data_IF_851977254647
#
_entry.id   IF_851977254647
#
_cell.length_a   1.000
_cell.length_b   1.000
_cell.length_c   1.000
_cell.angle_alpha   90.00
_cell.angle_beta   90.00
_cell.angle_gamma   90.00
#
_symmetry.space_group_name_H-M   'P 1'
#
loop_
_entity.id
_entity.type
_entity.pdbx_description
1 polymer ?
#
# COMPACT_ATOMS: atom_id res chain seq x y z
N UNK A 1 -26.01 -69.24 -26.78
CA UNK A 1 -25.02 -69.18 -25.89
C UNK A 1 -24.23 -67.66 -25.90
N UNK A 2 -25.25 -66.62 -26.25
CA UNK A 2 -24.26 -65.55 -26.56
C UNK A 2 -24.00 -64.28 -25.54
N UNK A 3 -22.73 -63.85 -25.32
CA UNK A 3 -22.00 -63.48 -24.49
C UNK A 3 -22.13 -61.77 -24.87
N UNK A 4 -22.70 -61.15 -23.71
CA UNK A 4 -22.61 -59.81 -23.73
C UNK A 4 -21.28 -59.13 -23.12
N UNK A 5 -20.64 -58.55 -23.65
CA UNK A 5 -19.36 -57.00 -23.70
C UNK A 5 -19.86 -56.06 -23.40
N UNK A 6 -20.05 -55.43 -22.25
CA UNK A 6 -20.02 -54.41 -22.21
C UNK A 6 -19.12 -53.70 -21.90
N UNK A 7 -18.75 -52.05 -22.47
CA UNK A 7 -18.24 -51.05 -22.41
C UNK A 7 -18.42 -50.48 -21.53
N UNK A 8 -17.20 -50.36 -20.56
CA UNK A 8 -17.24 -49.15 -19.92
C UNK A 8 -16.61 -48.03 -19.97
N UNK A 9 -17.39 -46.89 -20.75
CA UNK A 9 -16.98 -45.55 -20.94
C UNK A 9 -16.91 -45.16 -19.43
N UNK A 10 -15.37 -44.69 -19.64
CA UNK A 10 -15.19 -43.93 -18.36
C UNK A 10 -15.50 -42.19 -18.62
N UNK A 11 -16.25 -41.49 -17.79
CA UNK A 11 -16.58 -40.49 -18.30
C UNK A 11 -15.07 -39.56 -17.28
N UNK A 12 -14.11 -38.70 -17.90
CA UNK A 12 -12.87 -37.51 -17.69
C UNK A 12 -14.06 -36.55 -17.21
N UNK A 13 -14.47 -36.26 -15.95
CA UNK A 13 -14.64 -35.00 -15.40
C UNK A 13 -13.69 -34.29 -15.06
N UNK A 14 -13.72 -33.00 -15.82
CA UNK A 14 -12.32 -32.30 -15.76
C UNK A 14 -12.79 -31.17 -15.18
N UNK A 15 -12.19 -31.00 -14.34
CA UNK A 15 -12.76 -30.00 -12.90
C UNK A 15 -11.68 -28.43 -13.77
N UNK A 16 -12.42 -27.73 -13.87
CA UNK A 16 -12.17 -26.52 -14.37
C UNK A 16 -12.16 -25.76 -13.28
N UNK A 17 -10.70 -25.25 -12.64
CA UNK A 17 -10.91 -24.23 -11.71
C UNK A 17 -10.88 -23.22 -12.28
N UNK A 18 -12.17 -22.28 -12.55
CA UNK A 18 -12.73 -21.34 -12.03
C UNK A 18 -12.58 -20.95 -10.98
N UNK A 19 -11.38 -19.96 -11.17
CA UNK A 19 -10.98 -19.02 -10.13
C UNK A 19 -12.46 -17.88 -10.32
N UNK A 20 -13.50 -17.89 -9.48
CA UNK A 20 -14.49 -17.03 -9.55
C UNK A 20 -14.09 -15.86 -8.17
N UNK A 21 -13.54 -14.48 -8.73
CA UNK A 21 -13.28 -13.51 -8.16
C UNK A 21 -14.84 -13.19 -7.19
N UNK A 22 -14.50 -13.97 -5.77
CA UNK A 22 -15.25 -13.20 -5.09
C UNK A 22 -15.50 -11.93 -4.46
N UNK A 23 -16.38 -11.28 -5.24
CA UNK A 23 -16.86 -10.07 -4.92
C UNK A 23 -17.63 -10.21 -3.98
N UNK A 24 -17.19 -9.25 -2.79
CA UNK A 24 -17.47 -9.38 -1.44
C UNK A 24 -18.59 -8.44 -1.90
N UNK A 25 -19.98 -8.64 -1.50
CA UNK A 25 -21.26 -7.50 -1.88
C UNK A 25 -21.57 -7.19 -0.06
N UNK A 26 -21.33 -5.96 0.14
CA UNK A 26 -21.48 -5.07 1.61
C UNK A 26 -22.89 -4.90 1.27
N UNK A 27 -24.05 -5.29 2.09
CA UNK A 27 -25.15 -4.57 2.27
C UNK A 27 -25.08 -4.49 3.52
N UNK A 28 -25.38 -3.13 3.95
CA UNK A 28 -26.02 -2.19 4.93
C UNK A 28 -26.27 -0.31 4.77
N UNK A 29 -27.04 -0.09 4.61
CA UNK A 29 -27.73 1.07 3.51
C UNK A 29 -27.38 2.64 5.07
N UNK A 30 -26.67 2.23 6.30
CA UNK A 30 -26.70 3.27 7.22
C UNK A 30 -25.44 3.44 7.66
N UNK A 31 -23.79 2.91 6.96
CA UNK A 31 -22.97 3.26 7.33
C UNK A 31 -22.05 4.12 5.53
N UNK A 32 -21.83 5.17 6.34
CA UNK A 32 -20.57 5.65 5.63
C UNK A 32 -20.44 5.12 4.35
N UNK A 33 -20.87 5.53 2.81
CA UNK A 33 -19.93 4.91 2.08
C UNK A 33 -18.44 4.81 2.20
N UNK A 34 -18.09 3.60 1.43
CA UNK A 34 -16.23 3.45 1.44
C UNK A 34 -15.52 5.15 0.43
N UNK A 35 -16.34 5.20 -0.59
CA UNK A 35 -15.99 6.49 -1.30
C UNK A 35 -16.01 7.82 -0.25
N UNK A 36 -16.90 7.66 0.38
CA UNK A 36 -17.03 9.25 1.52
C UNK A 36 -15.81 9.34 2.70
N UNK A 37 -15.56 7.50 2.91
CA UNK A 37 -14.25 7.54 3.91
C UNK A 37 -13.05 7.69 3.41
N UNK A 38 -13.10 7.60 2.21
CA UNK A 38 -11.69 8.26 1.39
C UNK A 38 -12.17 9.74 1.38
N UNK A 39 -12.72 9.91 0.46
CA UNK A 39 -12.82 11.62 0.52
C UNK A 39 -12.30 12.45 1.72
N UNK A 40 -13.20 11.85 3.15
CA UNK A 40 -12.71 12.70 4.02
C UNK A 40 -11.16 12.53 4.73
N UNK A 41 -10.30 11.24 4.10
CA UNK A 41 -9.35 10.85 4.61
C UNK A 41 -8.06 11.90 3.64
N UNK A 42 -8.88 12.09 2.13
CA UNK A 42 -8.40 12.90 1.30
C UNK A 42 -7.76 13.88 1.57
N UNK A 43 -9.43 14.76 2.18
CA UNK A 43 -9.30 16.15 2.52
C UNK A 43 -8.41 16.23 3.86
N UNK A 44 -9.05 15.54 5.19
CA UNK A 44 -8.16 15.47 6.23
C UNK A 44 -6.37 15.34 6.04
N UNK A 45 -5.83 14.97 4.85
CA UNK A 45 -4.61 14.79 4.53
C UNK A 45 -3.80 16.19 3.94
N UNK A 46 -4.70 16.53 3.02
CA UNK A 46 -4.34 17.99 2.33
C UNK A 46 -4.22 18.89 3.70
N UNK A 47 -5.19 18.83 4.70
CA UNK A 47 -5.81 20.02 5.58
C UNK A 47 -4.45 19.66 6.30
N UNK A 48 -3.59 18.94 6.81
CA UNK A 48 -2.32 18.11 8.00
C UNK A 48 -1.20 19.00 6.32
N UNK A 49 -0.96 18.60 5.33
CA UNK A 49 -0.10 18.89 4.73
C UNK A 49 -0.05 20.66 4.27
N UNK A 50 -1.40 21.30 4.12
CA UNK A 50 -1.25 22.42 4.16
C UNK A 50 -1.05 23.49 5.26
N UNK A 51 -1.07 22.69 6.91
CA UNK A 51 -0.99 23.10 8.84
C UNK A 51 -2.41 23.98 8.24
N UNK A 52 -3.62 23.46 7.40
CA UNK A 52 -4.71 24.30 7.88
C UNK A 52 -5.48 24.08 8.99
N UNK A 53 -5.43 22.27 9.55
CA UNK A 53 -5.67 21.68 11.11
C UNK A 53 -4.78 21.59 11.88
N UNK A 54 -5.81 21.97 12.82
CA UNK A 54 -4.71 21.38 14.21
C UNK A 54 -4.32 20.04 14.84
N UNK A 55 -3.26 19.90 14.45
CA UNK A 55 -3.02 18.52 15.15
C UNK A 55 -3.82 17.26 16.14
N UNK A 56 -4.09 17.87 16.65
CA UNK A 56 -5.68 17.39 17.55
C UNK A 56 -6.58 16.89 17.31
N UNK A 57 -6.84 18.16 16.36
CA UNK A 57 -8.60 18.25 15.95
C UNK A 57 -8.23 16.71 14.48
N UNK A 58 -6.94 16.80 13.75
CA UNK A 58 -6.53 15.99 12.86
C UNK A 58 -6.41 14.49 13.24
N UNK A 59 -6.14 14.74 14.62
CA UNK A 59 -6.28 12.95 15.52
C UNK A 59 -7.18 12.56 15.42
N UNK A 60 -8.75 13.71 15.86
CA UNK A 60 -9.85 13.26 16.47
C UNK A 60 -10.92 12.91 14.53
N UNK A 61 -10.45 13.25 13.72
CA UNK A 61 -10.91 13.52 12.18
C UNK A 61 -10.10 12.45 11.47
N UNK A 62 -9.00 11.78 11.90
CA UNK A 62 -8.47 10.60 11.68
C UNK A 62 -8.92 9.20 12.03
N UNK A 63 -9.16 9.63 13.44
CA UNK A 63 -10.09 8.39 14.40
C UNK A 63 -11.24 7.53 13.93
N UNK A 64 -12.03 9.17 13.43
CA UNK A 64 -13.52 8.43 13.39
C UNK A 64 -13.20 8.33 11.77
N UNK A 65 -12.46 8.55 10.57
CA UNK A 65 -12.40 7.48 9.95
C UNK A 65 -11.95 6.06 9.43
N UNK A 66 -11.15 6.23 10.32
CA UNK A 66 -10.50 5.03 10.34
C UNK A 66 -12.11 3.58 11.28
N UNK A 67 -12.03 4.23 11.89
CA UNK A 67 -13.51 3.87 13.18
C UNK A 67 -14.68 3.02 11.67
N UNK A 68 -14.91 3.94 10.45
CA UNK A 68 -16.17 3.81 9.94
C UNK A 68 -15.31 2.71 8.83
N UNK A 69 -13.79 2.88 8.36
CA UNK A 69 -12.84 1.98 7.49
C UNK A 69 -13.11 0.38 8.27
N UNK A 70 -12.76 0.70 9.20
CA UNK A 70 -12.68 -0.59 10.57
C UNK A 70 -14.48 -1.22 10.37
N UNK A 71 -15.19 -0.82 10.55
CA UNK A 71 -16.71 -1.22 10.49
C UNK A 71 -16.97 -1.65 9.25
N UNK A 72 -16.63 -1.12 8.08
CA UNK A 72 -16.74 -1.45 6.57
C UNK A 72 -16.52 -3.17 6.17
N UNK A 73 -14.90 -2.77 6.82
CA UNK A 73 -14.02 -4.04 6.37
C UNK A 73 -14.36 -5.11 7.80
N UNK A 74 -14.94 -5.14 8.68
CA UNK A 74 -15.24 -5.55 10.04
C UNK A 74 -15.30 -7.41 9.18
N UNK A 75 -15.90 -7.98 8.14
CA UNK A 75 -16.10 -9.29 8.04
C UNK A 75 -14.54 -9.47 7.20
N UNK A 76 -14.18 -8.67 6.66
CA UNK A 76 -12.83 -9.03 6.44
C UNK A 76 -11.30 -9.25 7.03
N UNK A 77 -11.24 -8.85 8.30
CA UNK A 77 -10.51 -9.15 9.72
C UNK A 77 -10.91 -10.56 9.29
N UNK A 78 -10.02 -11.31 9.74
CA UNK A 78 -9.62 -12.62 10.47
C UNK A 78 -10.32 -12.32 11.75
N UNK A 79 -10.92 -13.08 12.12
CA UNK A 79 -11.53 -13.06 13.59
C UNK A 79 -10.04 -12.86 14.49
N UNK A 80 -10.39 -11.42 15.18
CA UNK A 80 -9.47 -11.01 16.12
C UNK A 80 -8.25 -11.61 16.40
N UNK A 81 -7.55 -12.34 15.14
CA UNK A 81 -6.48 -12.11 15.47
C UNK A 81 -5.60 -11.49 16.05
N UNK A 82 -4.61 -11.75 17.22
CA UNK A 82 -3.67 -11.09 18.49
C UNK A 82 -2.53 -11.18 17.12
N UNK A 83 -1.87 -9.92 17.30
CA UNK A 83 -0.60 -10.02 16.81
C UNK A 83 1.01 -11.05 16.30
N UNK A 84 0.35 -11.89 17.55
CA UNK A 84 1.07 -13.18 16.91
C UNK A 84 0.65 -14.03 16.16
N UNK A 85 -0.88 -13.93 15.96
CA UNK A 85 -1.37 -14.88 15.26
C UNK A 85 -1.44 -14.41 13.65
N UNK A 86 -1.48 -13.07 13.83
CA UNK A 86 -1.81 -12.12 12.71
C UNK A 86 -0.08 -11.83 11.55
N UNK A 87 0.97 -12.41 12.85
CA UNK A 87 2.54 -11.98 12.42
C UNK A 87 2.27 -13.87 11.54
N UNK A 88 2.34 -14.89 12.31
CA UNK A 88 2.13 -16.18 11.67
C UNK A 88 1.33 -15.97 10.58
N UNK A 89 0.00 -15.91 10.35
CA UNK A 89 -0.25 -15.49 9.19
C UNK A 89 0.47 -15.18 8.03
N UNK A 90 0.89 -14.25 8.21
CA UNK A 90 1.11 -13.12 7.18
C UNK A 90 2.65 -14.07 6.77
N UNK A 91 3.25 -14.63 7.64
CA UNK A 91 4.37 -15.54 7.20
C UNK A 91 3.76 -16.95 6.35
N UNK A 92 2.99 -17.42 6.95
CA UNK A 92 2.97 -18.31 6.20
C UNK A 92 2.44 -18.46 4.69
N UNK A 93 1.58 -17.39 4.58
CA UNK A 93 1.07 -17.70 3.17
C UNK A 93 1.18 -16.58 1.70
N UNK A 94 2.56 -15.88 2.53
CA UNK A 94 3.60 -15.38 1.20
C UNK A 94 2.29 -13.96 0.99
N UNK A 95 2.15 -13.56 2.21
CA UNK A 95 1.11 -12.09 2.06
C UNK A 95 1.52 -11.08 1.03
N UNK A 96 2.89 -10.94 1.29
CA UNK A 96 3.62 -9.54 0.54
C UNK A 96 3.63 -9.94 -1.00
N UNK A 97 3.96 -8.78 -1.58
CA UNK A 97 4.44 -9.03 -3.35
C UNK A 97 5.95 -7.93 -2.92
N UNK A 98 6.82 -7.87 -3.42
CA UNK A 98 7.75 -6.78 -3.50
C UNK A 98 7.48 -5.67 -4.19
N UNK A 99 7.20 -4.29 -3.62
CA UNK A 99 6.51 -3.21 -4.58
C UNK A 99 7.04 -2.48 -5.67
N UNK A 100 8.16 -3.00 -6.08
CA UNK A 100 8.44 -2.45 -7.30
C UNK A 100 8.85 -4.09 -8.20
N UNK A 101 8.36 -3.94 -9.78
CA UNK A 101 8.63 -5.15 -10.44
C UNK A 101 10.21 -4.86 -11.14
N UNK A 102 10.45 -6.41 -10.94
CA UNK A 102 11.69 -6.80 -11.63
C UNK A 102 12.54 -6.10 -10.24
N UNK A 103 12.63 -6.33 -9.49
CA UNK A 103 13.00 -5.48 -8.54
C UNK A 103 12.87 -6.94 -7.31
N UNK A 104 14.44 -6.56 -6.18
CA UNK A 104 13.93 -7.23 -4.53
C UNK A 104 14.80 -6.41 -3.79
N UNK A 105 14.95 -7.35 -2.55
CA UNK A 105 16.06 -6.69 -1.20
C UNK A 105 16.84 -6.19 -1.10
N UNK A 106 17.76 -6.21 -2.10
CA UNK A 106 18.91 -5.27 -2.69
C UNK A 106 19.06 -3.82 -3.14
N UNK A 107 17.48 -3.89 -3.85
CA UNK A 107 17.23 -2.35 -4.66
C UNK A 107 16.90 -1.91 -2.67
N UNK A 108 16.77 -2.19 -1.56
CA UNK A 108 16.08 -1.63 -0.72
C UNK A 108 17.86 -0.49 -0.42
N UNK A 109 17.52 0.46 0.31
CA UNK A 109 18.46 1.17 0.58
C UNK A 109 18.95 1.07 2.07
N UNK A 110 20.28 1.71 2.51
CA UNK A 110 20.48 1.59 3.66
C UNK A 110 21.65 0.00 3.92
N UNK A 111 21.77 -0.23 4.91
CA UNK A 111 22.16 -1.79 5.62
C UNK A 111 21.23 -2.37 6.50
N UNK A 112 20.64 -3.78 6.39
CA UNK A 112 19.55 -3.98 7.19
C UNK A 112 18.86 -3.45 7.33
N UNK A 113 18.12 -2.52 6.55
CA UNK A 113 16.96 -1.58 7.00
C UNK A 113 17.20 -0.56 8.05
N UNK A 114 18.00 -0.07 7.90
CA UNK A 114 18.83 1.16 8.84
C UNK A 114 18.16 2.48 8.48
N UNK A 115 17.52 2.26 7.19
CA UNK A 115 17.05 4.11 6.53
C UNK A 115 15.70 4.14 6.63
N UNK A 116 14.86 3.21 7.64
CA UNK A 116 14.32 3.81 9.07
C UNK A 116 14.47 4.23 10.03
N UNK A 117 13.66 5.48 10.01
CA UNK A 117 13.83 6.62 11.38
C UNK A 117 12.68 7.15 11.91
N UNK A 118 12.14 6.16 12.41
CA UNK A 118 10.69 6.64 13.05
C UNK A 118 10.67 7.78 14.44
N UNK A 119 11.82 7.82 15.06
CA UNK A 119 11.60 9.08 16.29
C UNK A 119 11.65 10.26 15.99
N UNK A 120 10.60 10.64 16.42
CA UNK A 120 9.69 12.05 16.65
C UNK A 120 8.97 12.10 14.69
N UNK A 121 8.32 11.21 14.61
CA UNK A 121 7.67 11.29 13.42
C UNK A 121 5.92 11.20 14.09
N UNK A 122 5.27 12.43 13.19
CA UNK A 122 3.76 12.84 13.61
C UNK A 122 3.58 12.79 12.28
N UNK A 123 2.17 12.10 12.14
CA UNK A 123 1.23 11.96 10.45
C UNK A 123 0.80 13.20 10.61
N UNK A 124 0.21 13.73 11.80
CA UNK A 124 -0.54 15.07 12.04
C UNK A 124 0.05 16.55 12.23
N UNK A 125 1.17 16.34 12.48
CA UNK A 125 2.09 17.52 12.66
C UNK A 125 3.37 17.89 11.47
N UNK A 126 3.07 18.36 9.85
CA UNK A 126 3.79 18.47 8.93
C UNK A 126 5.01 18.97 9.50
N UNK A 127 4.64 20.31 10.43
CA UNK A 127 6.09 20.83 10.67
C UNK A 127 7.37 20.24 10.89
N UNK A 128 6.87 18.78 11.77
CA UNK A 128 8.04 17.81 11.82
C UNK A 128 9.05 17.82 10.76
N UNK A 129 10.42 17.29 11.36
CA UNK A 129 11.04 17.32 10.25
C UNK A 129 12.55 16.39 10.86
N UNK A 130 13.34 15.27 10.45
CA UNK A 130 13.93 15.03 10.41
C UNK A 130 14.04 13.16 10.50
N UNK A 131 12.49 13.14 10.99
CA UNK A 131 11.90 11.27 11.07
C UNK A 131 12.19 10.97 9.12
N UNK A 132 11.91 10.02 9.06
CA UNK A 132 12.08 8.75 7.99
C UNK A 132 11.63 7.19 8.28
N UNK A 133 10.02 7.57 8.35
CA UNK A 133 9.99 5.99 9.03
C UNK A 133 9.56 5.05 7.56
N UNK A 134 10.23 5.26 7.07
CA UNK A 134 9.97 4.83 5.47
C UNK A 134 11.25 3.84 5.07
N UNK A 135 11.33 2.81 4.18
CA UNK A 135 12.32 2.76 3.21
C UNK A 135 11.95 2.93 1.82
N UNK A 136 13.13 3.57 1.54
CA UNK A 136 13.44 3.73 -0.25
C UNK A 136 14.22 2.82 -0.87
N UNK A 137 13.31 2.82 -1.85
CA UNK A 137 13.79 1.21 -2.76
C UNK A 137 14.04 1.86 -4.04
N UNK A 138 15.52 1.52 -4.36
CA UNK A 138 15.80 2.53 -5.73
C UNK A 138 15.89 1.97 -6.70
N UNK A 139 15.38 2.34 -7.82
CA UNK A 139 15.87 2.15 -9.08
C UNK A 139 17.12 2.34 -10.30
N UNK A 140 16.87 1.66 -10.79
CA UNK A 140 18.21 1.77 -11.86
C UNK A 140 18.06 2.83 -12.90
N UNK A 141 18.25 4.10 -12.41
CA UNK A 141 17.67 5.57 -13.12
C UNK A 141 18.86 6.22 -13.31
N UNK A 142 20.27 6.73 -13.83
CA UNK A 142 21.09 6.78 -13.73
C UNK A 142 21.28 8.38 -14.15
N UNK A 143 20.36 8.65 -15.23
CA UNK A 143 19.91 9.89 -15.86
C UNK A 143 18.87 10.33 -15.17
N UNK A 144 18.27 9.77 -14.39
CA UNK A 144 17.11 10.31 -13.73
C UNK A 144 15.75 10.91 -14.27
N UNK A 145 15.41 9.79 -15.52
CA UNK A 145 14.25 10.20 -16.29
C UNK A 145 13.36 9.73 -16.29
N UNK A 146 12.85 8.93 -14.94
CA UNK A 146 11.89 7.96 -14.37
C UNK A 146 12.02 6.90 -15.26
N UNK A 147 13.21 6.58 -16.24
CA UNK A 147 13.22 4.99 -16.84
C UNK A 147 13.82 4.45 -16.52
N UNK A 148 13.81 3.16 -16.11
CA UNK A 148 14.43 1.81 -15.99
C UNK A 148 15.79 1.85 -16.85
N UNK A 149 16.78 2.11 -16.18
CA UNK A 149 18.29 2.01 -17.37
C UNK A 149 18.56 0.71 -18.09
N UNK A 150 17.77 -0.51 -17.57
CA UNK A 150 18.16 -1.60 -18.18
C UNK A 150 16.82 -2.27 -18.85
N UNK A 151 15.86 -1.54 -18.70
CA UNK A 151 14.46 -2.29 -19.38
C UNK A 151 13.80 -1.35 -20.38
N UNK A 152 13.97 -0.03 -20.10
CA UNK A 152 13.97 1.38 -20.91
C UNK A 152 12.33 1.32 -20.63
N UNK A 153 11.93 0.94 -20.05
CA UNK A 153 10.68 1.67 -19.29
C UNK A 153 10.64 2.09 -18.16
N UNK A 154 9.46 2.82 -17.90
CA UNK A 154 9.08 3.16 -16.28
C UNK A 154 8.97 2.20 -15.28
N UNK A 155 9.19 1.96 -13.93
CA UNK A 155 8.85 0.98 -12.90
C UNK A 155 7.96 1.18 -12.32
N UNK A 156 7.25 -0.29 -12.66
CA UNK A 156 5.84 -0.30 -12.04
C UNK A 156 5.89 -0.25 -10.19
N UNK A 157 5.15 0.35 -9.74
CA UNK A 157 4.85 0.48 -8.40
C UNK A 157 3.80 -0.29 -8.11
N UNK A 158 3.58 -1.70 -7.33
CA UNK A 158 2.85 -2.62 -6.82
C UNK A 158 2.25 -2.18 -5.40
N UNK A 159 0.77 -2.83 -5.41
CA UNK A 159 0.52 -2.96 -4.12
C UNK A 159 1.08 -3.88 -3.16
N UNK A 160 1.43 -3.84 -2.50
CA UNK A 160 2.14 -4.56 -1.42
C UNK A 160 1.55 -5.79 -0.84
N UNK A 161 0.37 -5.31 -0.47
CA UNK A 161 -0.53 -6.05 0.14
C UNK A 161 -2.16 -5.52 -0.78
N UNK A 162 -3.28 -6.42 -0.50
CA UNK A 162 -4.70 -6.05 -1.03
C UNK A 162 -5.32 -5.52 -0.08
N UNK A 163 -6.29 -4.23 -0.32
CA UNK A 163 -6.45 -3.08 0.30
C UNK A 163 -7.61 -2.02 -0.32
N UNK A 164 -7.99 -1.26 0.54
CA UNK A 164 -8.82 0.05 -0.59
C UNK A 164 -7.57 1.10 -0.53
N UNK A 165 -8.00 1.95 -1.68
CA UNK A 165 -6.87 3.12 -1.78
C UNK A 165 -8.07 4.58 -0.89
N UNK A 166 -7.37 4.94 -0.46
CA UNK A 166 -7.89 5.60 0.40
C UNK A 166 -7.49 7.18 0.09
N UNK A 167 -6.62 7.73 -0.50
CA UNK A 167 -6.38 8.58 -1.29
C UNK A 167 -5.37 8.89 -1.75
N UNK A 168 -5.13 9.79 -3.24
CA UNK A 168 -4.03 10.11 -3.78
C UNK A 168 -3.57 11.51 -3.95
N UNK A 169 -2.04 11.59 -4.46
CA UNK A 169 -1.79 12.78 -5.29
C UNK A 169 -1.32 12.35 -6.70
N UNK A 170 -1.77 14.18 -7.20
CA UNK A 170 -1.25 13.11 -8.98
C UNK A 170 -0.97 14.74 -9.69
N UNK A 171 -1.06 16.07 -8.53
CA UNK A 171 -0.78 17.18 -9.53
C UNK A 171 0.75 18.20 -9.05
N UNK A 172 1.60 17.29 -8.00
CA UNK A 172 2.65 17.79 -7.63
C UNK A 172 3.66 18.10 -8.58
N UNK A 173 3.74 19.59 -8.76
CA UNK A 173 4.66 19.92 -9.51
C UNK A 173 6.17 20.61 -8.74
N UNK A 174 6.95 20.58 -9.58
CA UNK A 174 8.38 21.47 -9.09
C UNK A 174 8.44 22.95 -8.17
N UNK A 175 8.96 22.84 -7.06
CA UNK A 175 8.33 23.82 -6.85
C UNK A 175 7.70 24.14 -5.46
N UNK A 176 6.74 23.22 -5.33
CA UNK A 176 5.97 22.72 -4.22
C UNK A 176 6.74 22.32 -3.20
N UNK A 177 6.72 22.49 -1.92
CA UNK A 177 7.54 21.98 -0.84
C UNK A 177 6.72 20.57 -0.28
N UNK A 178 5.61 20.12 -0.58
CA UNK A 178 5.34 18.64 0.10
C UNK A 178 6.47 17.71 -0.64
N UNK A 179 6.79 17.10 0.68
CA UNK A 179 7.43 16.07 0.55
C UNK A 179 7.63 14.84 -0.09
N UNK A 180 6.29 14.08 -0.33
CA UNK A 180 6.50 12.92 -0.86
C UNK A 180 5.54 12.98 -2.16
N UNK A 181 5.65 14.19 -3.20
CA UNK A 181 5.20 14.49 -4.36
C UNK A 181 4.00 13.96 -4.68
N UNK A 182 3.47 12.98 -6.01
CA UNK A 182 2.65 12.09 -5.54
C UNK A 182 2.56 10.82 -5.54
N UNK A 183 1.70 10.47 -4.62
CA UNK A 183 1.26 9.26 -3.66
C UNK A 183 0.00 8.61 -3.57
N UNK A 184 0.29 7.13 -3.08
CA UNK A 184 -0.73 6.81 -2.86
C UNK A 184 -0.95 6.13 -2.01
N UNK A 185 -2.15 5.95 -0.71
CA UNK A 185 -2.44 5.59 0.42
C UNK A 185 -3.20 4.45 0.08
N UNK A 186 -2.86 3.30 0.67
CA UNK A 186 -3.49 2.13 0.66
C UNK A 186 -3.99 1.71 2.55
N UNK A 187 -5.06 1.83 2.55
CA UNK A 187 -5.96 1.09 3.88
C UNK A 187 -5.60 -0.91 3.59
N UNK A 188 -5.03 -1.84 4.28
CA UNK A 188 -5.08 -3.20 4.08
C UNK A 188 -5.88 -3.16 5.77
N UNK A 189 -7.65 -4.13 5.58
CA UNK A 189 -8.14 -4.42 6.56
C UNK A 189 -7.73 -5.42 7.39
N UNK A 190 -6.82 -6.69 6.86
CA UNK A 190 -6.33 -7.84 7.54
C UNK A 190 -5.10 -6.94 8.39
N UNK A 191 -4.15 -6.49 7.88
CA UNK A 191 -3.26 -5.78 8.66
C UNK A 191 -3.76 -4.72 9.78
N UNK A 192 -4.66 -4.36 9.16
CA UNK A 192 -5.33 -2.71 9.97
C UNK A 192 -4.48 -2.18 10.22
N UNK A 193 -3.91 -1.43 9.22
CA UNK A 193 -2.84 -0.81 8.25
C UNK A 193 -2.92 0.22 7.65
N UNK A 194 -1.71 1.14 7.13
CA UNK A 194 -1.93 2.12 5.73
C UNK A 194 -0.32 1.95 5.16
N UNK A 195 -0.27 1.65 3.91
CA UNK A 195 0.76 1.68 3.02
C UNK A 195 0.64 3.18 2.66
N UNK A 196 1.66 3.92 2.35
CA UNK A 196 1.91 4.76 1.79
C UNK A 196 2.88 4.26 0.70
N UNK A 197 2.89 4.47 -0.84
CA UNK A 197 4.00 4.30 -1.72
C UNK A 197 3.92 6.21 -2.42
N UNK A 198 4.97 6.86 -2.38
CA UNK A 198 5.16 8.04 -2.68
C UNK A 198 6.54 8.26 -3.52
N UNK A 199 6.87 9.69 -4.24
CA UNK A 199 7.59 10.33 -5.54
C UNK A 199 6.99 9.29 -6.51
N UNK A 200 5.86 8.95 -6.67
CA UNK A 200 5.78 8.54 -7.95
C UNK A 200 5.35 9.38 -9.41
N UNK A 201 6.09 9.21 -10.27
CA UNK A 201 5.47 9.47 -11.50
C UNK A 201 4.46 9.54 -12.29
N UNK A 202 3.55 8.53 -11.96
CA UNK A 202 2.16 8.38 -12.22
C UNK A 202 1.32 7.82 -11.27
N UNK A 203 0.60 8.09 -11.21
CA UNK A 203 -0.72 7.39 -9.87
C UNK A 203 -2.01 6.76 -11.06
N UNK A 204 -2.35 5.84 -10.94
CA UNK A 204 -2.89 4.54 -12.23
C UNK A 204 -4.48 3.93 -11.42
N UNK A 205 -4.38 4.35 -10.17
CA UNK A 205 -6.05 4.18 -9.31
C UNK A 205 -6.42 5.24 -9.06
N UNK A 206 -7.39 5.38 -7.98
CA UNK A 206 -8.10 6.35 -6.98
C UNK A 206 -8.55 5.64 -5.58
N UNK A 207 -8.88 7.39 -4.78
CA UNK A 207 -9.64 6.51 -3.92
C UNK A 207 -11.31 5.79 -3.51
N UNK A 208 -11.16 4.61 -2.85
CA UNK A 208 -12.18 3.44 -3.33
C UNK A 208 -12.23 2.85 -4.08
N UNK A 209 -11.38 2.57 -4.96
CA UNK A 209 -10.28 1.64 -5.77
C UNK A 209 -10.50 0.56 -4.66
N UNK A 210 -10.55 -1.08 -4.71
CA UNK A 210 -10.03 -2.25 -4.24
C UNK A 210 -8.59 -2.69 -5.03
N UNK A 211 -7.42 -2.58 -4.61
CA UNK A 211 -6.26 -3.21 -5.25
C UNK A 211 -5.68 -4.75 -4.50
N UNK A 212 -5.49 -5.42 -5.42
CA UNK A 212 -4.71 -6.65 -5.35
C UNK A 212 -3.67 -6.91 -5.05
N UNK A 213 -2.84 -7.68 -4.14
CA UNK A 213 -1.27 -7.85 -4.19
C UNK A 213 -0.90 -8.15 -5.61
N UNK A 214 0.56 -7.00 -5.67
CA UNK A 214 1.01 -7.52 -6.81
C UNK A 214 0.32 -6.70 -7.94
N UNK A 215 -0.79 -6.01 -7.68
CA UNK A 215 -1.49 -4.97 -8.84
C UNK A 215 -0.65 -3.75 -8.67
N UNK A 216 -0.29 -3.32 -10.04
CA UNK A 216 0.24 -2.10 -10.86
C UNK A 216 -0.56 -0.65 -9.80
N UNK A 217 -0.54 -0.16 -8.73
CA UNK A 217 -1.14 0.98 -8.67
C UNK A 217 -0.33 2.32 -9.21
N UNK A 218 0.92 2.65 -9.37
CA UNK A 218 1.69 3.80 -10.12
C UNK A 218 2.97 3.01 -10.21
N UNK A 219 3.67 4.17 -10.85
CA UNK A 219 4.68 4.02 -11.88
C UNK A 219 6.15 5.00 -10.60
N UNK A 220 7.24 4.38 -10.89
CA UNK A 220 8.22 5.54 -9.49
C UNK A 220 8.76 6.57 -10.36
N UNK A 221 8.91 7.38 -9.85
CA UNK A 221 9.29 8.36 -10.51
C UNK A 221 9.95 10.06 -9.49
N UNK A 222 9.41 10.79 -9.45
CA UNK A 222 11.08 11.76 -8.41
C UNK A 222 10.07 13.40 -7.97
N UNK A 223 9.00 13.01 -7.62
CA UNK A 223 7.97 13.94 -7.34
C UNK A 223 8.35 14.07 -6.17
N UNK A 224 8.38 15.65 -5.40
CA UNK A 224 8.48 15.36 -4.17
C UNK A 224 9.61 16.47 -3.67
N UNK A 225 9.56 17.16 -2.82
CA UNK A 225 10.57 18.39 -2.71
C UNK A 225 11.55 18.45 -2.66
N UNK A 226 12.26 16.51 -1.83
CA UNK A 226 13.72 16.18 -1.98
C UNK A 226 13.98 15.52 -2.87
N UNK A 227 12.90 14.47 -3.48
CA UNK A 227 13.09 13.82 -4.18
C UNK A 227 13.65 13.86 -5.90
N UNK A 228 13.08 15.41 -6.22
CA UNK A 228 13.16 15.34 -7.75
C UNK A 228 14.46 16.71 -7.93
N UNK A 229 15.42 16.74 -6.67
CA UNK A 229 16.70 17.21 -6.64
C UNK A 229 17.65 16.14 -7.36
N UNK A 230 18.76 16.79 -7.93
CA UNK A 230 19.83 15.61 -8.52
C UNK A 230 20.21 14.70 -7.56
N UNK A 231 20.52 15.81 -6.27
CA UNK A 231 21.34 14.88 -5.38
C UNK A 231 20.30 13.43 -4.96
N UNK A 232 18.98 13.68 -5.19
CA UNK A 232 18.32 12.28 -4.88
C UNK A 232 18.63 11.42 -5.98
N UNK A 233 18.68 9.98 -5.96
CA UNK A 233 18.27 9.19 -6.74
C UNK A 233 16.89 8.73 -6.94
N UNK A 234 16.69 8.14 -8.07
CA UNK A 234 15.09 7.42 -8.06
C UNK A 234 14.99 6.53 -7.10
N UNK A 235 13.39 6.63 -6.25
CA UNK A 235 13.08 5.43 -5.57
C UNK A 235 11.77 5.53 -5.36
N UNK A 236 11.43 4.16 -5.27
CA UNK A 236 9.80 4.22 -3.87
C UNK A 236 10.25 4.57 -2.61
N UNK A 237 9.28 5.62 -1.81
CA UNK A 237 9.33 5.97 -0.66
C UNK A 237 8.04 5.37 0.06
N UNK A 238 8.61 3.72 0.51
CA UNK A 238 7.50 3.48 1.54
C UNK A 238 7.22 2.98 2.62
N UNK A 239 6.48 3.74 3.08
CA UNK A 239 6.36 3.79 4.44
C UNK A 239 4.73 2.83 5.39
N UNK A 240 4.63 2.14 6.24
CA UNK A 240 3.56 1.30 6.69
C UNK A 240 3.58 1.81 8.31
N UNK A 241 2.06 2.30 8.38
CA UNK A 241 1.44 2.91 9.73
C UNK A 241 0.51 1.63 9.93
N UNK A 242 0.95 0.85 11.68
CA UNK A 242 -0.10 -0.16 12.03
C UNK A 242 -0.89 1.18 13.06
N UNK A 243 -2.26 0.62 12.62
CA UNK A 243 -2.94 1.44 13.43
C UNK A 243 -3.20 0.75 14.83
N UNK A 244 -3.34 1.40 15.89
CA UNK A 244 -3.18 0.88 17.25
C UNK A 244 -4.85 0.52 17.65
N UNK A 245 -4.93 0.03 18.87
CA UNK A 245 -6.21 0.04 19.23
C UNK A 245 -7.21 0.73 19.71
N UNK A 246 -6.55 2.56 19.76
CA UNK A 246 -7.07 3.59 19.91
C UNK A 246 -7.38 4.04 18.51
N UNK A 247 -7.20 3.87 17.52
CA UNK A 247 -7.13 3.92 16.12
C UNK A 247 -6.66 4.85 15.20
N UNK A 248 -5.07 5.30 16.19
CA UNK A 248 -4.28 5.96 15.77
C UNK A 248 -2.91 5.28 14.83
N UNK A 249 -2.41 6.18 14.13
CA UNK A 249 -1.07 5.49 13.59
C UNK A 249 0.18 5.24 14.22
N UNK A 250 0.67 4.36 14.11
CA UNK A 250 2.29 3.70 14.61
C UNK A 250 3.17 3.49 13.60
N UNK A 251 4.09 4.02 13.14
CA UNK A 251 4.74 3.65 11.94
C UNK A 251 6.11 2.03 12.49
N UNK A 252 5.86 1.32 11.65
CA UNK A 252 6.29 0.10 11.38
C UNK A 252 7.52 -0.25 10.61
N UNK A 253 8.71 -0.37 10.67
CA UNK A 253 9.98 -1.28 9.63
C UNK A 253 9.25 -2.38 9.20
N UNK A 254 9.44 -1.59 7.23
CA UNK A 254 8.99 -2.61 6.93
C UNK A 254 9.70 -3.65 5.86
N UNK A 255 11.44 -3.49 6.64
CA UNK A 255 12.37 -4.11 6.31
C UNK A 255 12.26 -5.54 6.15
N UNK A 256 11.90 -6.51 7.04
CA UNK A 256 11.62 -7.65 7.45
C UNK A 256 10.40 -8.35 6.38
N UNK A 257 9.59 -7.49 6.45
CA UNK A 257 8.75 -7.96 5.05
C UNK A 257 9.02 -8.10 3.75
N UNK A 258 10.15 -6.94 3.58
CA UNK A 258 11.04 -6.81 1.72
C UNK A 258 11.70 -8.01 1.95
N UNK A 259 12.17 -8.21 2.75
CA UNK A 259 13.15 -9.53 2.48
C UNK A 259 12.36 -11.07 2.46
N UNK A 260 10.73 -11.08 2.83
CA UNK A 260 10.01 -12.34 2.60
C UNK A 260 9.37 -12.03 1.81
N UNK A 261 8.92 -10.84 1.12
CA UNK A 261 8.21 -10.35 -0.27
C UNK A 261 8.04 -11.41 -1.56
N UNK A 262 7.43 -11.50 -2.21
CA UNK A 262 7.44 -12.41 -3.15
C UNK A 262 7.60 -11.54 -4.53
N UNK A 263 8.64 -11.79 -5.30
CA UNK A 263 8.68 -11.13 -6.44
C UNK A 263 8.33 -10.98 -7.43
N UNK A 264 8.26 -10.25 -8.36
CA UNK A 264 7.38 -10.18 -9.67
C UNK A 264 8.38 -10.10 -10.58
#
# INVERSE_FOLDING_TARGET
MTRWVGFLTALWVGLANTASSQHVYFSGDDAPRVDSLCLQFQQLYSQIREETIEPDSARRVFRSIMTGLRGRFAMARPLRLDSAARAAFVGRFGYFTFPLRGYGPDAVGGVRGNGYRAVGFDLFDYRVRGSHPAQDIFTRDRNQDSVDDQTGLPTDVLAMTNGVVIGIETSWTPGQEYRGGNWVWVYDPILDGLFYYAHNNAVLVKPGDWVQTGQKIAEVGRTGYNAYKTRSPTHLHLMYLQLRPDGLPEPRNTYRWLLGARMN
#
